data_IF_372806120138
#
_entry.id   IF_372806120138
#
_cell.length_a   1.000
_cell.length_b   1.000
_cell.length_c   1.000
_cell.angle_alpha   90.00
_cell.angle_beta   90.00
_cell.angle_gamma   90.00
#
_symmetry.space_group_name_H-M   'P 1'
#
loop_
_entity.id
_entity.type
_entity.pdbx_description
1 polymer ?
#
# COMPACT_ATOMS: atom_id res chain seq x y z
N UNK A 1 -3.09 -18.80 2.27
CA UNK A 1 -1.56 -19.90 2.33
C UNK A 1 -2.06 -21.05 3.20
N UNK A 2 -1.83 -20.66 4.31
CA UNK A 2 -1.62 -21.68 5.37
C UNK A 2 -2.79 -22.11 5.92
N UNK A 3 -4.33 -21.98 5.61
CA UNK A 3 -5.54 -22.19 6.12
C UNK A 3 -5.20 -23.50 4.71
N UNK A 4 -5.09 -23.45 3.48
CA UNK A 4 -5.20 -24.25 2.52
C UNK A 4 -4.54 -25.74 2.58
N UNK A 5 -3.01 -24.94 3.09
CA UNK A 5 -1.84 -26.00 3.00
C UNK A 5 -2.51 -26.85 4.88
N UNK A 6 -2.96 -26.18 5.56
CA UNK A 6 -3.21 -27.04 6.86
C UNK A 6 -4.95 -27.83 6.84
N UNK A 7 -5.76 -27.73 6.16
CA UNK A 7 -6.64 -28.14 5.81
C UNK A 7 -6.30 -29.56 4.70
N UNK A 8 -5.24 -29.18 3.50
CA UNK A 8 -4.63 -30.73 3.01
C UNK A 8 -4.12 -31.31 4.12
N UNK A 9 -3.54 -30.94 4.79
CA UNK A 9 -2.67 -31.67 5.80
C UNK A 9 -3.65 -32.32 6.98
N UNK A 10 -4.57 -31.84 7.68
CA UNK A 10 -5.69 -32.78 8.20
C UNK A 10 -6.46 -33.34 7.70
N UNK A 11 -7.26 -32.90 6.15
CA UNK A 11 -7.64 -34.09 5.26
C UNK A 11 -6.85 -35.57 5.03
N UNK A 12 -5.39 -35.11 4.54
CA UNK A 12 -4.11 -35.90 4.69
C UNK A 12 -4.23 -37.16 5.62
N UNK A 13 -4.31 -36.53 6.95
CA UNK A 13 -4.14 -37.61 7.66
C UNK A 13 -5.20 -38.12 8.78
N UNK A 14 -6.48 -37.36 8.22
CA UNK A 14 -7.59 -38.06 8.63
C UNK A 14 -7.84 -39.54 7.78
N UNK A 15 -7.18 -39.34 6.65
CA UNK A 15 -7.37 -40.29 5.47
C UNK A 15 -6.12 -41.66 5.84
N UNK A 16 -5.16 -41.50 6.69
CA UNK A 16 -4.50 -42.17 6.81
C UNK A 16 -3.48 -42.48 5.50
N UNK A 17 -3.54 -41.74 4.17
CA UNK A 17 -2.91 -41.39 3.40
C UNK A 17 -1.68 -41.57 3.71
N UNK A 18 -1.14 -42.73 2.51
CA UNK A 18 0.10 -43.05 2.13
C UNK A 18 1.25 -41.78 1.73
N UNK A 19 2.28 -41.85 1.75
CA UNK A 19 3.12 -40.61 1.23
C UNK A 19 2.87 -40.32 -0.43
N UNK A 20 2.96 -41.35 -1.03
CA UNK A 20 2.43 -41.05 -2.65
C UNK A 20 0.94 -41.01 -2.51
N UNK A 21 -0.13 -41.29 -1.98
CA UNK A 21 -1.17 -40.72 -2.28
C UNK A 21 -1.80 -39.08 -1.98
N UNK A 22 -0.20 -38.35 -0.56
CA UNK A 22 -0.36 -37.40 -0.25
C UNK A 22 0.02 -36.92 -1.16
N UNK A 23 1.43 -37.24 -2.14
CA UNK A 23 1.95 -36.20 -3.03
C UNK A 23 0.49 -35.81 -4.45
N UNK A 24 0.27 -37.30 -4.62
CA UNK A 24 -0.98 -37.22 -5.48
C UNK A 24 -2.17 -36.27 -5.62
N UNK A 25 -2.32 -35.98 -4.50
CA UNK A 25 -3.34 -35.23 -3.56
C UNK A 25 -3.17 -33.61 -3.73
N UNK A 26 -1.75 -33.48 -3.47
CA UNK A 26 -1.36 -32.45 -3.60
C UNK A 26 -1.05 -31.35 -4.55
N UNK A 27 -0.79 -32.59 -5.64
CA UNK A 27 0.04 -32.44 -7.10
C UNK A 27 -1.09 -31.01 -7.83
N UNK A 28 -2.52 -31.05 -7.86
CA UNK A 28 -3.18 -30.32 -8.48
C UNK A 28 -3.41 -28.83 -7.50
N UNK A 29 -3.32 -29.00 -6.65
CA UNK A 29 -2.84 -27.88 -5.67
C UNK A 29 -1.90 -26.93 -6.24
N UNK A 30 -0.34 -27.47 -6.53
CA UNK A 30 0.85 -26.60 -6.27
C UNK A 30 0.84 -25.36 -7.56
N UNK A 31 -0.10 -25.37 -8.72
CA UNK A 31 -0.19 -24.11 -9.20
C UNK A 31 -1.30 -23.08 -8.60
N UNK A 32 -2.09 -23.23 -8.05
CA UNK A 32 -2.80 -22.13 -7.08
C UNK A 32 -1.52 -21.88 -5.58
N UNK A 33 -1.18 -22.71 -4.92
CA UNK A 33 0.27 -22.58 -3.86
C UNK A 33 1.18 -21.54 -4.57
N UNK A 34 1.08 -21.55 -5.92
CA UNK A 34 2.42 -20.98 -6.74
C UNK A 34 2.14 -19.41 -7.20
N UNK A 35 0.98 -19.39 -7.30
CA UNK A 35 -0.12 -18.31 -7.94
C UNK A 35 -0.75 -17.24 -6.55
N UNK A 36 -0.89 -17.92 -5.69
CA UNK A 36 -0.98 -17.10 -3.97
C UNK A 36 0.48 -16.62 -3.44
N UNK A 37 1.51 -17.62 -3.70
CA UNK A 37 2.91 -16.95 -3.11
C UNK A 37 3.41 -15.82 -4.00
N UNK A 38 2.85 -15.64 -5.42
CA UNK A 38 3.25 -14.50 -6.70
C UNK A 38 2.77 -13.73 -5.83
N UNK A 39 1.24 -13.78 -6.02
CA UNK A 39 -0.11 -12.79 -5.57
C UNK A 39 0.50 -12.08 -4.35
N UNK A 40 1.09 -12.86 -2.84
CA UNK A 40 1.56 -12.27 -1.86
C UNK A 40 2.76 -11.13 -1.99
N UNK A 41 3.97 -12.01 -2.48
CA UNK A 41 4.87 -10.50 -2.71
C UNK A 41 4.46 -9.71 -3.86
N UNK A 42 3.52 -9.75 -4.57
CA UNK A 42 2.83 -8.98 -5.29
C UNK A 42 2.15 -7.55 -4.67
N UNK A 43 1.22 -8.08 -3.76
CA UNK A 43 0.64 -7.57 -2.57
C UNK A 43 1.58 -6.55 -1.77
N UNK A 44 2.44 -6.96 -1.24
CA UNK A 44 3.95 -6.85 -0.64
C UNK A 44 4.69 -5.52 -1.20
N UNK A 45 4.90 -5.64 -2.29
CA UNK A 45 5.88 -4.64 -2.95
C UNK A 45 5.21 -4.02 -3.69
N UNK A 46 3.23 -4.03 -3.75
CA UNK A 46 2.51 -2.86 -3.52
C UNK A 46 2.21 -1.71 -2.73
N UNK A 47 2.65 -2.25 -1.71
CA UNK A 47 2.52 -2.01 -0.18
C UNK A 47 3.91 -1.01 0.32
N UNK A 48 4.90 -1.66 -0.14
CA UNK A 48 6.14 -1.02 0.13
C UNK A 48 6.33 -0.06 -0.74
N UNK A 49 5.90 0.32 -2.03
CA UNK A 49 5.87 1.56 -2.88
C UNK A 49 4.95 2.67 -2.33
N UNK A 50 4.05 2.07 -1.64
CA UNK A 50 2.69 2.78 -1.67
C UNK A 50 3.40 3.88 -0.41
N UNK A 51 4.26 3.20 0.65
CA UNK A 51 5.18 3.65 2.13
C UNK A 51 6.13 4.75 1.44
N UNK A 52 6.97 4.54 0.04
CA UNK A 52 7.79 5.14 -0.50
C UNK A 52 7.34 6.34 -0.70
N UNK A 53 6.14 6.64 -1.92
CA UNK A 53 5.70 7.65 -2.28
C UNK A 53 4.92 8.46 -1.36
N UNK A 54 4.35 7.76 0.17
CA UNK A 54 4.25 8.88 1.24
C UNK A 54 5.12 9.25 1.43
N UNK A 55 6.34 8.87 2.17
CA UNK A 55 7.48 9.62 2.32
C UNK A 55 8.01 10.30 1.38
N UNK A 56 8.15 10.09 0.25
CA UNK A 56 8.38 11.51 -0.70
C UNK A 56 7.52 12.79 -0.48
N UNK A 57 6.22 12.54 -0.34
CA UNK A 57 5.52 13.01 -0.44
C UNK A 57 5.71 14.00 0.86
N UNK A 58 5.89 13.50 2.16
CA UNK A 58 6.45 14.32 3.23
C UNK A 58 7.28 15.13 3.32
N UNK A 59 8.45 14.55 2.30
CA UNK A 59 10.23 15.40 2.14
C UNK A 59 9.34 16.59 1.60
N UNK A 60 8.78 16.72 0.34
CA UNK A 60 8.85 17.61 -0.19
C UNK A 60 7.36 18.65 0.25
N UNK A 61 6.83 17.85 1.04
CA UNK A 61 6.06 18.70 2.12
C UNK A 61 6.98 19.90 2.89
N UNK A 62 7.55 19.10 3.86
CA UNK A 62 8.90 19.84 4.84
C UNK A 62 9.84 20.88 3.99
N UNK A 63 10.20 20.91 2.51
CA UNK A 63 10.74 21.32 2.07
C UNK A 63 10.12 22.82 1.42
N UNK A 64 9.05 22.78 1.00
CA UNK A 64 7.99 23.69 0.61
C UNK A 64 7.78 24.11 1.90
N UNK A 65 7.51 23.38 3.04
CA UNK A 65 7.34 24.46 4.33
C UNK A 65 8.47 25.39 4.72
N UNK A 66 9.70 24.67 4.36
CA UNK A 66 11.00 25.67 5.04
C UNK A 66 10.89 26.57 3.87
N UNK A 67 10.62 26.52 2.72
CA UNK A 67 10.91 27.63 1.70
C UNK A 67 11.92 27.23 0.73
N UNK A 68 12.34 26.24 1.14
CA UNK A 68 13.80 25.14 0.15
C UNK A 68 13.60 25.35 -1.11
N UNK A 69 12.43 25.42 -2.08
CA UNK A 69 12.10 25.42 -3.12
C UNK A 69 12.15 26.92 -3.77
N UNK A 70 12.38 27.37 -5.08
CA UNK A 70 11.93 28.02 -5.66
C UNK A 70 10.27 27.82 -6.03
N UNK A 71 9.38 28.96 -6.82
CA UNK A 71 8.27 28.38 -7.60
C UNK A 71 7.91 27.33 -8.31
N UNK A 72 9.15 27.96 -9.12
CA UNK A 72 9.28 26.65 -10.33
C UNK A 72 9.93 25.25 -10.13
N UNK A 73 10.41 25.46 -9.36
CA UNK A 73 11.58 24.15 -8.91
C UNK A 73 10.06 23.12 -8.04
N UNK A 74 9.09 24.10 -7.11
CA UNK A 74 8.30 23.59 -6.52
C UNK A 74 7.23 23.21 -7.29
N UNK A 75 6.54 23.97 -8.17
CA UNK A 75 5.81 23.43 -9.45
C UNK A 75 5.93 22.56 -9.83
N UNK A 76 7.22 21.81 -10.17
CA UNK A 76 7.99 20.93 -11.20
C UNK A 76 7.72 19.77 -10.09
N UNK A 77 8.25 19.64 -8.76
CA UNK A 77 8.28 18.52 -8.28
C UNK A 77 6.65 18.10 -7.66
N UNK A 78 5.91 19.21 -8.04
CA UNK A 78 4.43 18.88 -7.52
C UNK A 78 3.40 18.14 -8.39
N UNK A 79 4.19 18.35 -9.83
CA UNK A 79 3.82 17.95 -11.63
C UNK A 79 4.20 16.36 -10.67
N UNK A 80 5.74 16.29 -10.68
CA UNK A 80 6.30 14.63 -10.94
C UNK A 80 5.77 13.72 -9.55
N UNK A 81 5.47 14.35 -8.52
CA UNK A 81 4.69 13.52 -7.60
C UNK A 81 3.03 13.20 -8.06
N UNK A 82 2.35 14.50 -8.55
CA UNK A 82 1.90 13.81 -9.37
C UNK A 82 1.22 13.05 -10.54
N UNK A 83 2.89 12.70 -11.18
CA UNK A 83 2.87 11.82 -12.32
C UNK A 83 3.02 10.41 -11.16
N UNK A 84 3.77 10.40 -10.47
CA UNK A 84 4.33 9.34 -9.48
C UNK A 84 2.84 8.27 -9.29
N UNK A 85 1.87 9.29 -8.65
CA UNK A 85 0.75 9.03 -7.90
C UNK A 85 -0.20 8.17 -9.22
N UNK A 86 -0.11 8.99 -10.08
CA UNK A 86 -0.92 8.45 -11.37
C UNK A 86 -0.54 7.22 -12.12
N UNK A 87 0.65 6.81 -12.33
CA UNK A 87 1.61 5.90 -12.75
C UNK A 87 1.34 4.39 -11.70
N UNK A 88 1.04 4.75 -10.06
CA UNK A 88 1.23 3.74 -9.20
C UNK A 88 -0.44 3.27 -9.37
N UNK A 89 -1.68 4.30 -9.76
CA UNK A 89 -2.53 3.99 -10.05
C UNK A 89 -3.39 3.33 -11.34
N UNK A 90 -2.13 3.72 -12.26
CA UNK A 90 -2.33 2.75 -13.26
C UNK A 90 -2.16 1.39 -13.51
N UNK A 91 -0.83 1.29 -13.21
CA UNK A 91 0.04 -0.18 -12.10
C UNK A 91 -0.37 -1.15 -11.56
N UNK A 92 -1.25 -0.22 -10.75
CA UNK A 92 -1.47 -1.02 -8.65
C UNK A 92 -3.00 -2.11 -9.33
N UNK A 93 -2.98 -3.49 -8.89
CA UNK A 93 -3.45 -4.28 -8.90
C UNK A 93 -5.13 -3.98 -8.67
N UNK A 94 -5.70 -4.85 -9.32
CA UNK A 94 -7.39 -4.45 -9.38
C UNK A 94 -7.75 -5.16 -7.98
N UNK A 95 -8.62 -4.52 -6.96
CA UNK A 95 -8.95 -4.69 -5.12
C UNK A 95 -9.81 -5.37 -5.76
N UNK A 96 -10.24 -6.03 -5.18
CA UNK A 96 -11.48 -6.70 -5.23
C UNK A 96 -12.43 -5.64 -4.52
N UNK A 97 -13.79 -5.69 -5.15
CA UNK A 97 -14.66 -4.83 -4.95
C UNK A 97 -15.36 -4.96 -3.31
N UNK A 98 -15.66 -6.15 -3.05
CA UNK A 98 -16.15 -6.74 -1.37
C UNK A 98 -14.88 -5.82 -0.08
N UNK A 99 -13.88 -6.22 -0.70
CA UNK A 99 -12.32 -5.75 -0.15
C UNK A 99 -12.41 -4.28 0.66
N UNK A 100 -12.34 -3.75 -0.70
CA UNK A 100 -12.53 -2.32 -1.03
C UNK A 100 -13.70 -1.55 -0.04
N UNK A 101 -14.70 -1.73 0.19
CA UNK A 101 -16.21 -1.36 0.17
C UNK A 101 -15.74 -1.79 1.94
N UNK A 102 -15.13 -2.74 2.56
CA UNK A 102 -14.77 -3.39 4.16
C UNK A 102 -13.82 -2.08 4.37
N UNK A 103 -12.29 -2.00 3.75
CA UNK A 103 -11.61 -1.01 4.67
C UNK A 103 -11.78 0.34 3.95
N UNK A 104 -12.60 0.60 2.82
CA UNK A 104 -12.93 1.79 2.61
C UNK A 104 -12.90 3.12 3.84
N UNK A 105 -14.16 2.74 4.76
CA UNK A 105 -13.88 3.40 5.76
C UNK A 105 -12.75 4.26 6.99
N UNK A 106 -12.11 3.01 7.19
CA UNK A 106 -11.09 2.99 7.90
C UNK A 106 -9.48 3.51 7.08
N UNK A 107 -9.36 3.99 6.03
CA UNK A 107 -8.48 4.37 4.90
C UNK A 107 -8.68 5.98 4.68
N UNK A 108 -10.40 6.04 4.60
CA UNK A 108 -10.79 7.24 4.60
C UNK A 108 -10.39 8.41 5.60
N UNK A 109 -10.68 7.48 7.08
CA UNK A 109 -10.53 8.24 8.35
C UNK A 109 -8.92 8.49 8.46
N UNK A 110 -8.15 7.56 7.73
CA UNK A 110 -6.59 7.64 8.29
C UNK A 110 -6.33 9.01 7.18
N UNK A 111 -7.01 9.18 5.71
CA UNK A 111 -6.81 10.28 4.89
C UNK A 111 -7.55 11.17 5.49
N UNK A 112 -8.28 11.47 6.18
CA UNK A 112 -8.87 12.68 7.10
C UNK A 112 -7.93 13.34 8.13
N UNK A 113 -7.65 12.11 8.80
CA UNK A 113 -6.56 12.69 9.74
C UNK A 113 -5.08 13.44 9.14
N UNK A 114 -4.67 12.51 8.16
CA UNK A 114 -3.01 13.31 7.35
C UNK A 114 -3.61 14.40 7.05
N UNK A 115 -4.49 14.80 6.47
CA UNK A 115 -4.79 15.80 5.72
C UNK A 115 -5.27 17.00 6.76
N UNK A 116 -5.71 16.83 7.78
CA UNK A 116 -5.84 17.75 9.16
C UNK A 116 -4.17 18.42 9.32
N UNK A 117 -3.53 17.18 9.55
CA UNK A 117 -2.47 17.46 10.12
C UNK A 117 -1.52 17.74 9.24
N UNK A 118 -1.81 18.24 8.05
CA UNK A 118 -1.03 18.67 6.76
C UNK A 118 -1.43 20.38 6.94
N UNK A 119 -2.78 20.52 7.37
CA UNK A 119 -3.70 21.77 7.06
C UNK A 119 -3.04 22.47 8.20
N UNK A 120 -2.90 21.88 9.43
CA UNK A 120 -3.13 22.21 10.65
C UNK A 120 -1.14 22.96 10.84
N UNK A 121 0.03 22.22 9.94
CA UNK A 121 1.36 22.42 9.91
C UNK A 121 1.22 23.73 8.91
N UNK A 122 0.92 23.78 7.93
CA UNK A 122 0.48 25.18 7.24
C UNK A 122 0.15 26.14 7.73
N UNK A 123 -0.87 26.54 8.80
CA UNK A 123 -1.97 27.03 9.69
C UNK A 123 -1.05 27.77 10.27
N UNK A 124 0.34 26.87 11.44
CA UNK A 124 1.08 26.87 11.91
C UNK A 124 2.18 27.79 11.08
N UNK A 125 2.74 27.31 10.31
CA UNK A 125 3.45 28.24 9.55
C UNK A 125 3.34 29.56 9.35
N UNK A 126 1.86 29.41 8.68
CA UNK A 126 1.67 31.28 8.12
C UNK A 126 1.55 31.96 9.17
N UNK A 127 1.10 31.88 10.64
CA UNK A 127 0.59 32.28 12.31
C UNK A 127 2.16 33.07 11.96
N UNK A 128 3.23 31.91 11.97
CA UNK A 128 4.52 32.15 12.36
C UNK A 128 5.44 33.13 11.14
N UNK A 129 5.31 32.99 10.17
CA UNK A 129 5.95 34.23 9.21
C UNK A 129 4.82 35.34 9.67
N UNK A 130 3.73 35.74 9.86
CA UNK A 130 2.80 36.89 10.19
C UNK A 130 2.88 37.53 10.89
N UNK A 131 3.82 36.54 12.46
CA UNK A 131 4.43 37.50 13.52
C UNK A 131 5.51 37.82 13.57
N UNK A 132 6.44 37.68 12.24
CA UNK A 132 7.71 38.39 12.15
C UNK A 132 7.31 39.86 11.62
N UNK A 133 8.03 40.98 12.12
CA UNK A 133 7.67 42.36 11.88
C UNK A 133 8.39 42.41 10.67
#
# INVERSE_FOLDING_TARGET
>A
MAVVVVGLLIAGIAQNLNLTAWILTLAPAMPLMSWAGREYYRQRDTADQLEELMKKAKTFWNQALAGACDDDACLHQSRDFQNAIYLRRATSPLVLPYLYKIKRPMLEDEMNEAASDFLAEYKAREAKIQSVP
#
